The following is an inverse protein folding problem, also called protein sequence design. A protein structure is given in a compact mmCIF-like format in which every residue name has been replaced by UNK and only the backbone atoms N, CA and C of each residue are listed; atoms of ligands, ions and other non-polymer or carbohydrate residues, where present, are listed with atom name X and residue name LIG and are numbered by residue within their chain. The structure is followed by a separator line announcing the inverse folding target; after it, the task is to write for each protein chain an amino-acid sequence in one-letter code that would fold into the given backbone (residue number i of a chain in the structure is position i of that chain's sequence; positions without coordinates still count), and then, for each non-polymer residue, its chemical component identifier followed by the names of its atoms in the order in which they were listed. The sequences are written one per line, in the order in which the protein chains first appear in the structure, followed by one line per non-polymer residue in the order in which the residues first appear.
data_IF_287755927549
#
_entry.id   IF_287755927549
#
_cell.length_a   1.000
_cell.length_b   1.000
_cell.length_c   1.000
_cell.angle_alpha   90.00
_cell.angle_beta   90.00
_cell.angle_gamma   90.00
#
_symmetry.space_group_name_H-M   'P 1'
#
loop_
_entity.id
_entity.type
_entity.pdbx_description
1 polymer ?
#
# COMPACT_ATOMS: atom_id res chain seq x y z
N UNK A 1 16.82 10.59 51.82
CA UNK A 1 15.60 10.35 51.36
C UNK A 1 15.52 9.76 49.83
N UNK A 2 15.44 8.52 49.60
CA UNK A 2 15.26 7.24 48.10
C UNK A 2 13.92 8.29 47.69
N UNK A 3 13.72 8.45 46.55
CA UNK A 3 12.86 8.94 45.80
C UNK A 3 12.47 7.57 45.32
N UNK A 4 10.80 7.31 45.92
CA UNK A 4 10.15 6.28 45.13
C UNK A 4 9.58 7.31 44.02
N UNK A 5 10.27 6.14 42.81
CA UNK A 5 9.14 6.15 41.72
C UNK A 5 8.14 5.36 42.14
N UNK A 6 6.78 5.57 41.38
CA UNK A 6 6.06 4.56 41.76
C UNK A 6 6.23 4.04 40.45
N UNK A 7 6.86 2.66 40.32
CA UNK A 7 6.66 1.64 38.98
C UNK A 7 5.44 0.98 39.55
N UNK A 8 4.46 1.79 38.54
CA UNK A 8 2.92 0.91 38.04
C UNK A 8 3.42 -0.24 37.32
N UNK A 9 3.37 -1.55 38.43
CA UNK A 9 3.36 -3.13 38.23
C UNK A 9 2.26 -2.87 37.51
N UNK A 10 1.85 -2.90 36.07
CA UNK A 10 0.68 -3.57 35.35
C UNK A 10 0.91 -5.01 35.35
N UNK A 11 -0.38 -5.61 36.26
CA UNK A 11 -0.78 -7.14 35.81
C UNK A 11 -0.79 -7.74 34.79
N UNK A 12 -0.28 -8.50 34.71
CA UNK A 12 -0.49 -9.02 33.09
C UNK A 12 -0.50 -10.92 33.58
N UNK A 13 -2.02 -10.90 32.72
CA UNK A 13 -2.48 -12.98 32.85
C UNK A 13 -2.24 -13.27 31.29
N UNK A 14 -1.55 -14.57 30.68
CA UNK A 14 -1.98 -14.62 29.54
C UNK A 14 -1.92 -16.15 29.63
N UNK A 15 -2.90 -16.64 28.19
CA UNK A 15 -2.71 -17.92 27.94
C UNK A 15 -2.12 -18.59 26.50
N UNK A 16 -2.15 -19.70 26.63
CA UNK A 16 -1.38 -20.13 25.09
C UNK A 16 -2.94 -19.99 24.30
N UNK A 17 -2.12 -19.02 22.91
CA UNK A 17 -1.18 -18.75 22.50
C UNK A 17 -0.78 -17.12 22.63
N UNK A 18 -0.58 -17.02 23.47
CA UNK A 18 -0.01 -15.52 23.97
C UNK A 18 -1.11 -14.35 24.10
N UNK A 19 -2.11 -15.29 24.18
CA UNK A 19 -3.70 -13.82 24.29
C UNK A 19 -3.53 -13.29 25.94
N UNK A 20 -3.68 -12.24 25.74
CA UNK A 20 -3.84 -11.27 27.21
C UNK A 20 -5.31 -11.35 27.60
N UNK A 21 -5.29 -12.43 28.53
CA UNK A 21 -6.72 -12.43 29.44
C UNK A 21 -7.22 -11.61 30.38
N UNK A 22 -6.42 -10.83 31.25
CA UNK A 22 -6.53 -9.75 32.00
C UNK A 22 -5.70 -8.94 31.56
N UNK A 23 -5.73 -7.25 32.13
CA UNK A 23 -4.61 -6.69 32.34
C UNK A 23 -5.40 -5.40 32.99
N UNK A 24 -4.77 -5.19 34.36
CA UNK A 24 -4.83 -4.60 35.61
C UNK A 24 -6.26 -4.65 36.44
N UNK A 25 -6.95 -6.40 36.12
CA UNK A 25 -7.52 -6.55 36.57
C UNK A 25 -9.11 -6.65 35.62
N UNK A 26 -8.87 -5.88 34.50
CA UNK A 26 -10.16 -5.94 33.59
C UNK A 26 -9.43 -7.23 32.62
N UNK A 27 -10.84 -8.07 32.13
CA UNK A 27 -10.63 -8.95 31.86
C UNK A 27 -10.95 -8.61 30.02
N UNK A 28 -9.96 -10.08 29.56
CA UNK A 28 -10.14 -9.61 28.16
C UNK A 28 -10.86 -11.31 27.64
N UNK A 29 -11.74 -11.39 26.39
CA UNK A 29 -12.22 -12.45 26.01
C UNK A 29 -12.12 -12.11 24.45
N UNK A 30 -12.02 -13.58 23.70
CA UNK A 30 -11.48 -13.48 22.48
C UNK A 30 -12.53 -14.50 21.54
N UNK A 31 -12.71 -13.96 20.57
CA UNK A 31 -13.46 -14.73 18.89
C UNK A 31 -12.17 -16.05 18.83
N UNK A 32 -12.79 -17.07 17.81
CA UNK A 32 -12.04 -18.19 17.77
C UNK A 32 -11.08 -17.81 16.62
N UNK A 33 -10.77 -16.59 16.24
CA UNK A 33 -9.80 -15.42 15.07
C UNK A 33 -8.99 -15.45 15.82
N UNK A 34 -8.95 -14.97 17.47
CA UNK A 34 -8.11 -14.19 18.11
C UNK A 34 -7.92 -13.01 18.30
N UNK A 35 -9.28 -12.21 17.40
CA UNK A 35 -10.13 -10.58 18.24
C UNK A 35 -10.62 -10.66 19.36
N UNK A 36 -10.34 -9.67 20.15
CA UNK A 36 -10.91 -9.68 21.46
C UNK A 36 -12.24 -9.32 21.28
N UNK A 37 -13.56 -10.25 22.08
CA UNK A 37 -15.30 -9.83 22.04
C UNK A 37 -15.10 -8.24 22.97
N UNK A 38 -14.33 -8.71 24.45
CA UNK A 38 -14.14 -7.84 25.45
C UNK A 38 -12.93 -7.62 25.46
N UNK A 39 -12.62 -6.42 25.63
CA UNK A 39 -11.18 -5.96 26.11
C UNK A 39 -11.29 -4.28 26.49
N UNK A 40 -11.34 -4.61 28.10
CA UNK A 40 -10.92 -3.66 29.03
C UNK A 40 -12.02 -3.33 29.43
N UNK A 41 -13.26 -4.01 29.52
CA UNK A 41 -14.29 -3.46 29.65
C UNK A 41 -15.32 -3.32 28.62
N UNK A 42 -14.52 -2.64 27.22
CA UNK A 42 -14.93 -2.20 26.32
C UNK A 42 -15.71 -3.85 25.47
N UNK A 43 -17.04 -3.62 24.79
CA UNK A 43 -17.41 -4.75 23.42
C UNK A 43 -16.96 -4.43 22.06
N UNK A 44 -16.25 -5.73 21.78
CA UNK A 44 -16.22 -4.86 20.19
C UNK A 44 -16.62 -5.80 19.34
N UNK A 45 -16.63 -5.68 17.92
CA UNK A 45 -17.40 -6.65 17.44
C UNK A 45 -16.89 -6.84 16.17
N UNK A 46 -16.06 -7.85 15.42
CA UNK A 46 -15.83 -8.09 14.20
C UNK A 46 -16.12 -8.29 13.19
N UNK A 47 -15.25 -8.35 11.93
CA UNK A 47 -16.06 -8.89 10.54
C UNK A 47 -14.08 -9.32 9.82
N UNK A 48 -14.57 -10.56 10.42
CA UNK A 48 -13.36 -11.32 10.14
C UNK A 48 -12.27 -10.99 10.47
N UNK A 49 -11.09 -9.99 10.55
CA UNK A 49 -10.18 -8.80 10.79
C UNK A 49 -10.37 -7.54 11.30
N UNK A 50 -11.52 -7.18 10.82
CA UNK A 50 -11.88 -5.65 10.26
C UNK A 50 -13.07 -5.45 11.89
N UNK A 51 -12.44 -4.70 12.62
CA UNK A 51 -13.16 -3.63 14.15
C UNK A 51 -14.60 -3.01 13.16
N UNK A 52 -15.57 -3.55 13.65
CA UNK A 52 -16.65 -3.37 12.88
C UNK A 52 -17.36 -2.20 14.13
N UNK A 53 -17.51 -2.42 15.34
CA UNK A 53 -18.02 -1.53 16.22
C UNK A 53 -16.96 -1.74 17.83
N UNK A 54 -16.28 -0.57 18.14
CA UNK A 54 -15.70 -0.89 19.42
C UNK A 54 -17.04 0.11 20.53
N UNK A 55 -17.63 -0.39 21.58
CA UNK A 55 -18.57 -0.31 22.74
C UNK A 55 -18.08 0.25 23.98
N UNK A 56 -17.18 1.48 24.27
CA UNK A 56 -16.64 1.88 25.25
C UNK A 56 -17.60 0.89 26.71
N UNK A 57 -17.11 1.05 28.03
CA UNK A 57 -17.21 0.26 29.38
C UNK A 57 -18.82 1.37 29.48
N UNK A 58 -18.32 2.34 30.12
CA UNK A 58 -19.11 3.43 29.86
C UNK A 58 -20.55 3.91 29.03
N UNK A 59 -20.81 3.04 27.98
CA UNK A 59 -22.13 3.69 27.00
C UNK A 59 -22.87 3.12 27.12
N UNK A 60 -22.90 1.65 28.25
CA UNK A 60 -23.90 1.02 29.36
C UNK A 60 -25.11 1.96 29.92
N UNK A 61 -24.19 2.92 30.28
CA UNK A 61 -24.77 3.93 31.03
C UNK A 61 -25.09 5.35 30.30
N UNK A 62 -25.35 5.05 28.80
CA UNK A 62 -25.39 6.28 27.99
C UNK A 62 -24.80 7.33 27.86
N UNK A 63 -23.57 7.04 28.88
CA UNK A 63 -22.57 8.20 28.71
C UNK A 63 -21.72 8.28 27.84
N UNK A 64 -21.71 7.33 27.07
CA UNK A 64 -20.78 7.17 25.87
C UNK A 64 -21.67 6.50 24.73
N UNK A 65 -21.32 6.91 23.50
CA UNK A 65 -21.56 6.27 21.90
C UNK A 65 -20.40 5.28 21.52
N UNK A 66 -21.73 4.15 21.04
CA UNK A 66 -20.39 3.07 20.23
C UNK A 66 -20.26 4.18 19.09
N UNK A 67 -18.50 3.58 18.92
CA UNK A 67 -17.70 3.73 17.84
C UNK A 67 -18.17 2.61 16.70
N UNK A 68 -18.36 3.02 15.50
CA UNK A 68 -18.88 2.56 14.26
C UNK A 68 -17.57 2.54 13.03
N UNK A 69 -16.80 1.56 12.68
CA UNK A 69 -16.31 1.97 11.15
C UNK A 69 -16.53 1.06 10.06
N UNK A 70 -16.12 2.01 8.68
CA UNK A 70 -16.41 1.54 7.64
C UNK A 70 -15.31 1.05 7.08
N UNK A 71 -15.02 -0.18 5.95
CA UNK A 71 -14.01 -0.11 5.53
C UNK A 71 -14.15 -0.27 3.60
N UNK A 72 -13.46 -0.16 2.89
CA UNK A 72 -13.04 -0.55 1.37
C UNK A 72 -13.17 -1.83 1.06
N UNK A 73 -12.76 -2.46 0.06
CA UNK A 73 -12.94 -3.66 -0.48
C UNK A 73 -11.44 -4.39 0.13
N UNK A 74 -10.51 -3.42 0.03
CA UNK A 74 -9.22 -3.62 0.25
C UNK A 74 -8.92 -3.86 2.34
N UNK A 75 -10.29 -3.35 3.07
CA UNK A 75 -10.15 -3.51 3.88
C UNK A 75 -9.60 -2.24 4.88
N UNK A 76 -9.09 -1.04 4.26
CA UNK A 76 -9.09 0.32 4.65
C UNK A 76 -10.12 0.75 5.09
N UNK A 77 -9.82 1.52 6.20
CA UNK A 77 -11.30 2.18 6.90
C UNK A 77 -10.86 3.54 6.29
N UNK A 78 -12.61 3.64 5.70
CA UNK A 78 -13.02 4.53 5.04
C UNK A 78 -13.75 5.91 5.85
N UNK A 79 -14.64 4.89 6.59
CA UNK A 79 -15.32 5.39 7.82
C UNK A 79 -15.18 5.57 9.24
N UNK A 80 -15.35 6.54 9.73
CA UNK A 80 -15.21 6.03 11.75
C UNK A 80 -16.69 6.79 11.92
N UNK A 81 -17.86 6.41 12.65
CA UNK A 81 -19.06 7.22 13.72
C UNK A 81 -19.04 7.10 14.86
N UNK A 82 -19.41 8.19 15.04
CA UNK A 82 -19.58 8.27 17.07
C UNK A 82 -20.51 8.99 17.29
N UNK A 83 -21.78 8.64 18.00
CA UNK A 83 -23.20 9.36 17.23
C UNK A 83 -23.08 10.26 16.50
N UNK A 84 -23.20 11.83 16.81
CA UNK A 84 -23.77 12.72 16.09
C UNK A 84 -22.64 12.93 14.88
N UNK A 85 -21.06 12.40 15.17
CA UNK A 85 -19.97 12.96 14.51
C UNK A 85 -19.55 11.74 13.59
N UNK A 86 -19.43 12.32 12.32
CA UNK A 86 -18.53 11.63 11.05
C UNK A 86 -17.50 12.00 10.62
N UNK A 87 -16.67 10.76 10.42
CA UNK A 87 -15.73 11.35 10.32
C UNK A 87 -14.97 10.21 8.79
N UNK A 88 -15.24 10.89 7.32
CA UNK A 88 -14.29 10.15 6.26
C UNK A 88 -13.21 9.97 6.07
N UNK A 89 -12.38 9.21 5.40
CA UNK A 89 -11.23 9.05 5.31
C UNK A 89 -10.88 9.22 3.70
N UNK A 90 -10.26 9.64 2.96
CA UNK A 90 -9.78 9.45 1.81
C UNK A 90 -8.36 9.35 1.16
N UNK A 91 -8.31 8.32 0.47
CA UNK A 91 -7.21 7.35 0.46
C UNK A 91 -6.16 7.73 -0.92
N UNK A 92 -5.07 7.43 -1.30
CA UNK A 92 -4.20 7.60 -2.55
C UNK A 92 -3.67 5.88 -2.56
N UNK A 93 -4.43 4.58 -2.91
CA UNK A 93 -3.54 3.54 -2.15
C UNK A 93 -4.20 3.55 -0.74
N UNK A 94 -2.53 3.13 -0.18
CA UNK A 94 -2.43 3.11 0.94
C UNK A 94 -2.21 4.58 1.85
N UNK A 95 -2.08 5.63 1.19
CA UNK A 95 -1.67 6.97 1.57
C UNK A 95 -3.11 7.49 2.19
N UNK A 96 -3.45 7.99 3.18
CA UNK A 96 -4.24 8.94 3.72
C UNK A 96 -4.12 10.45 3.58
N UNK A 97 -5.04 10.77 2.09
CA UNK A 97 -4.56 12.25 1.57
C UNK A 97 -5.88 13.13 2.31
N UNK A 98 -6.56 12.38 3.23
CA UNK A 98 -7.18 13.83 4.12
C UNK A 98 -8.35 12.81 4.93
N UNK A 99 -8.83 13.87 5.84
CA UNK A 99 -9.98 13.39 6.35
C UNK A 99 -10.80 15.06 6.53
N UNK A 100 -12.21 14.08 6.66
CA UNK A 100 -13.56 15.45 6.56
C UNK A 100 -14.24 14.57 7.88
N UNK A 101 -14.19 15.44 9.21
CA UNK A 101 -15.15 15.19 10.14
C UNK A 101 -16.21 16.38 10.00
N UNK A 102 -17.42 15.70 10.12
CA UNK A 102 -19.08 16.35 10.31
C UNK A 102 -19.39 15.76 11.94
N UNK A 103 -20.01 16.65 12.32
CA UNK A 103 -20.36 16.78 13.38
C UNK A 103 -22.28 17.42 13.00
N UNK A 104 -22.80 17.05 13.60
CA UNK A 104 -24.53 17.36 12.97
C UNK A 104 -24.59 17.64 14.87
N UNK A 105 -25.07 18.86 14.99
CA UNK A 105 -26.00 19.56 16.32
C UNK A 105 -27.44 19.23 16.44
N UNK A 106 -27.64 19.62 17.50
CA UNK A 106 -28.39 18.96 18.19
C UNK A 106 -30.46 19.74 16.74
N UNK A 107 -29.57 21.15 16.79
CA UNK A 107 -30.49 21.97 15.67
C UNK A 107 -30.55 21.43 14.36
N UNK A 108 -29.71 20.52 14.06
CA UNK A 108 -29.69 19.70 12.83
C UNK A 108 -28.75 20.17 12.06
N UNK A 109 -28.04 21.64 12.10
CA UNK A 109 -26.91 21.94 11.52
C UNK A 109 -25.66 21.24 11.48
N UNK A 110 -24.78 21.29 10.77
CA UNK A 110 -23.54 20.65 10.40
C UNK A 110 -22.31 21.71 10.73
N UNK A 111 -21.37 21.30 11.19
CA UNK A 111 -19.98 21.64 11.67
C UNK A 111 -19.08 20.69 10.87
N UNK A 112 -18.10 21.33 10.40
CA UNK A 112 -17.40 20.61 9.25
C UNK A 112 -15.57 20.94 9.27
N UNK A 113 -14.94 20.02 9.77
CA UNK A 113 -13.43 19.59 9.79
C UNK A 113 -12.95 19.22 9.22
N UNK A 114 -12.07 20.14 7.66
CA UNK A 114 -11.14 19.32 7.13
C UNK A 114 -10.06 19.47 7.00
N UNK A 115 -8.96 18.25 6.44
CA UNK A 115 -7.54 18.35 6.64
C UNK A 115 -7.02 17.62 5.30
N UNK A 116 -6.34 18.30 4.97
CA UNK A 116 -5.65 17.39 4.04
C UNK A 116 -3.97 17.00 4.10
N UNK A 117 -3.36 16.10 3.52
CA UNK A 117 -2.13 16.18 3.95
C UNK A 117 -1.40 15.99 3.01
N UNK A 118 0.16 16.34 2.57
CA UNK A 118 0.97 16.25 1.78
C UNK A 118 2.15 15.73 2.35
N UNK A 119 2.60 14.68 1.39
CA UNK A 119 3.66 13.51 1.82
C UNK A 119 4.71 13.97 0.13
N UNK A 120 6.01 13.50 1.51
CA UNK A 120 7.71 13.95 0.48
C UNK A 120 7.31 12.36 -0.35
N UNK A 121 8.43 12.09 -0.87
CA UNK A 121 9.36 11.04 -1.73
C UNK A 121 8.67 10.01 -1.55
N UNK A 122 9.07 9.70 -0.05
CA UNK A 122 9.32 8.28 0.79
C UNK A 122 7.88 8.17 1.25
N UNK A 123 6.77 8.77 0.88
CA UNK A 123 5.30 8.63 1.67
C UNK A 123 5.06 8.97 3.08
N UNK A 124 6.05 9.89 3.15
CA UNK A 124 6.04 10.44 4.87
C UNK A 124 5.41 12.11 5.19
N UNK A 125 3.95 11.96 6.21
CA UNK A 125 3.65 13.27 5.48
C UNK A 125 4.32 14.22 6.11
N UNK A 126 4.49 15.86 5.64
CA UNK A 126 4.96 16.44 5.80
C UNK A 126 4.10 17.72 5.75
N UNK A 127 3.37 18.13 5.59
CA UNK A 127 2.40 19.04 5.60
C UNK A 127 0.51 19.01 5.84
N UNK A 128 -0.21 19.42 6.70
CA UNK A 128 -1.71 19.07 6.40
C UNK A 128 -2.08 20.96 6.57
N UNK A 129 -2.90 20.68 5.55
CA UNK A 129 -4.15 21.84 5.42
C UNK A 129 -5.37 21.66 6.26
N UNK A 130 -5.15 22.58 7.29
CA UNK A 130 -6.35 22.35 8.30
C UNK A 130 -7.33 23.89 7.84
N UNK A 131 -8.43 23.61 7.13
CA UNK A 131 -9.68 24.12 7.24
C UNK A 131 -8.79 25.87 6.13
N UNK A 132 -8.10 25.12 5.37
CA UNK A 132 -7.33 26.46 4.08
C UNK A 132 -6.13 26.95 4.69
N UNK A 133 -5.53 26.54 6.41
CA UNK A 133 -4.45 27.02 6.79
C UNK A 133 -3.33 25.56 6.79
N UNK A 134 -2.64 25.89 6.17
CA UNK A 134 -0.93 24.96 5.81
C UNK A 134 -0.26 25.36 7.60
N UNK A 135 -0.14 23.72 7.84
CA UNK A 135 1.06 23.49 8.83
C UNK A 135 2.06 22.45 8.76
N UNK A 136 3.08 22.56 9.35
CA UNK A 136 4.28 21.07 8.60
C UNK A 136 4.50 20.51 10.09
N UNK A 137 4.51 19.23 9.74
CA UNK A 137 5.52 18.41 10.61
C UNK A 137 6.91 18.17 10.89
N UNK A 138 7.19 18.38 12.22
CA UNK A 138 8.38 18.06 12.97
C UNK A 138 8.30 16.67 13.18
N UNK A 139 9.09 15.95 13.29
CA UNK A 139 9.43 14.42 13.74
C UNK A 139 10.80 14.32 14.04
N UNK A 140 10.94 12.99 15.29
CA UNK A 140 11.78 13.17 15.74
C UNK A 140 12.82 11.80 15.36
N UNK A 141 13.88 11.04 15.33
CA UNK A 141 14.72 10.52 15.08
C UNK A 141 13.75 8.79 14.58
N UNK A 142 13.00 8.95 15.39
CA UNK A 142 12.13 7.44 15.29
C UNK A 142 10.95 7.78 14.41
N UNK A 143 10.93 8.75 13.68
CA UNK A 143 9.84 9.33 13.05
C UNK A 143 8.25 9.90 13.83
N UNK A 144 8.51 9.85 15.27
CA UNK A 144 7.20 10.45 16.03
C UNK A 144 6.76 11.64 15.61
N UNK A 145 5.69 12.25 15.15
CA UNK A 145 5.37 13.67 14.53
C UNK A 145 5.33 14.33 16.22
N UNK A 146 6.01 14.91 16.36
CA UNK A 146 6.54 15.84 18.02
C UNK A 146 5.76 16.76 17.65
N UNK A 147 5.54 17.95 16.51
CA UNK A 147 5.42 19.43 16.64
C UNK A 147 4.64 19.37 15.46
N UNK A 148 3.78 20.34 15.24
CA UNK A 148 2.93 21.07 13.94
C UNK A 148 3.73 22.52 14.30
N UNK A 149 3.73 22.95 12.98
CA UNK A 149 4.58 24.39 13.06
C UNK A 149 3.20 25.02 11.89
N UNK A 150 3.49 26.60 12.27
CA UNK A 150 3.15 27.45 11.01
C UNK A 150 3.99 27.94 9.82
N UNK A 151 3.55 28.61 9.04
CA UNK A 151 4.49 29.04 8.14
C UNK A 151 5.57 29.92 8.43
N UNK A 152 5.83 30.68 9.99
CA UNK A 152 6.42 31.48 10.48
C UNK A 152 7.44 30.65 11.87
N UNK A 153 7.46 29.48 11.65
CA UNK A 153 8.13 28.25 12.28
C UNK A 153 8.04 28.16 13.69
N UNK A 154 6.43 29.08 13.88
CA UNK A 154 6.11 28.88 15.10
C UNK A 154 5.33 27.70 15.90
N UNK A 155 5.69 26.91 16.87
CA UNK A 155 5.23 26.00 17.37
C UNK A 155 3.18 26.25 17.47
N UNK A 156 2.71 25.53 17.20
CA UNK A 156 1.11 25.81 17.39
C UNK A 156 0.79 24.26 17.76
N UNK A 157 1.51 22.92 17.78
CA UNK A 157 0.94 21.78 18.59
C UNK A 157 2.67 21.44 18.91
N UNK A 158 2.06 20.75 19.95
CA UNK A 158 3.64 19.51 20.32
C UNK A 158 2.85 18.28 21.01
N UNK A 159 3.33 17.23 20.79
CA UNK A 159 2.69 16.22 21.69
C UNK A 159 4.13 15.51 22.15
N UNK A 160 4.16 14.53 22.90
CA UNK A 160 5.27 13.61 23.82
C UNK A 160 4.32 12.12 24.14
N UNK A 161 5.43 11.71 23.86
CA UNK A 161 5.12 10.36 23.94
C UNK A 161 6.21 9.65 24.74
N UNK A 162 5.60 8.17 25.40
CA UNK A 162 6.51 7.57 25.87
C UNK A 162 7.11 6.12 24.84
N UNK A 163 8.05 5.81 25.27
CA UNK A 163 8.83 4.45 24.42
C UNK A 163 7.54 3.93 23.41
N UNK A 164 6.90 3.39 24.04
CA UNK A 164 5.58 2.67 23.51
C UNK A 164 5.03 3.33 22.64
N UNK A 165 4.67 4.89 22.78
CA UNK A 165 3.73 5.31 21.74
C UNK A 165 2.64 5.81 22.33
N UNK A 166 2.25 5.74 24.26
CA UNK A 166 1.92 6.16 24.84
C UNK A 166 1.46 7.90 24.73
N UNK A 167 0.11 8.41 23.75
CA UNK A 167 0.31 10.05 23.99
C UNK A 167 0.69 10.71 25.49
N UNK A 168 1.25 11.24 25.80
CA UNK A 168 1.73 12.08 27.55
C UNK A 168 1.15 13.43 27.64
N UNK A 169 1.21 14.20 26.70
CA UNK A 169 0.75 15.36 26.15
C UNK A 169 0.33 16.13 25.10
N UNK A 170 -0.54 17.02 24.60
CA UNK A 170 -0.97 17.53 23.55
C UNK A 170 -0.80 18.84 24.13
N UNK A 171 -0.12 19.67 23.35
CA UNK A 171 0.00 21.40 24.05
C UNK A 171 -0.01 22.65 22.87
N UNK A 172 0.31 23.43 23.39
CA UNK A 172 0.36 24.78 21.87
C UNK A 172 -1.06 24.97 21.68
N UNK A 173 -1.00 26.37 20.84
CA UNK A 173 -1.96 27.39 20.50
C UNK A 173 -3.53 26.72 20.33
N UNK A 174 -3.50 25.56 19.01
CA UNK A 174 -4.07 24.54 18.41
C UNK A 174 -4.14 23.61 18.87
N UNK A 175 -3.60 23.23 20.03
CA UNK A 175 -3.65 22.07 20.67
C UNK A 175 -5.02 21.21 20.97
N UNK A 176 -6.60 22.06 21.36
CA UNK A 176 -7.90 21.51 21.74
C UNK A 176 -8.08 21.25 19.90
N UNK A 177 -7.53 21.73 19.21
CA UNK A 177 -8.50 22.01 17.69
C UNK A 177 -7.80 21.06 16.39
N UNK A 178 -6.28 21.58 16.03
CA UNK A 178 -5.86 21.09 15.45
C UNK A 178 -4.96 19.66 15.70
N UNK A 179 -4.56 20.79 16.81
CA UNK A 179 -3.68 19.14 18.08
C UNK A 179 -4.96 17.96 18.27
N UNK A 180 -5.91 17.72 18.39
CA UNK A 180 -7.27 17.03 18.59
C UNK A 180 -6.96 16.36 17.04
N UNK A 181 -7.38 16.75 16.09
CA UNK A 181 -8.36 16.55 14.70
C UNK A 181 -6.92 16.02 13.77
N UNK A 182 -5.59 16.38 14.09
CA UNK A 182 -5.07 15.64 13.44
C UNK A 182 -4.99 14.16 13.71
N UNK A 183 -4.89 13.23 13.11
CA UNK A 183 -4.67 11.66 13.23
C UNK A 183 -3.77 11.33 13.03
N UNK A 184 -2.29 11.92 12.87
CA UNK A 184 -0.96 11.83 12.69
C UNK A 184 -0.42 11.45 13.59
N UNK A 185 0.26 10.58 14.95
CA UNK A 185 0.92 10.98 15.29
C UNK A 185 2.19 10.05 16.21
N UNK A 186 2.66 9.31 16.69
CA UNK A 186 3.58 8.40 17.33
C UNK A 186 4.08 7.53 15.37
N UNK A 187 5.07 7.19 15.20
CA UNK A 187 5.73 6.59 13.99
C UNK A 187 4.36 7.00 12.55
N UNK A 188 3.89 8.51 13.09
CA UNK A 188 2.99 8.55 11.69
C UNK A 188 1.89 7.78 11.13
N UNK A 189 1.50 7.06 12.90
CA UNK A 189 0.18 5.89 12.57
C UNK A 189 -1.03 7.10 12.69
N UNK A 190 -2.10 6.35 12.15
CA UNK A 190 -3.29 7.30 12.72
C UNK A 190 -3.92 7.03 14.15
N UNK A 191 -4.15 7.97 14.54
CA UNK A 191 -4.32 7.52 16.08
C UNK A 191 -5.62 8.14 16.14
N UNK A 192 -5.94 7.36 17.52
CA UNK A 192 -8.16 7.41 16.93
C UNK A 192 -8.08 7.90 18.89
N UNK A 193 -7.94 9.52 18.83
CA UNK A 193 -8.40 10.08 20.23
C UNK A 193 -9.22 9.33 21.09
N UNK A 194 -10.54 8.74 20.83
CA UNK A 194 -11.19 8.12 21.66
C UNK A 194 -11.12 7.16 22.52
N UNK A 195 -10.14 5.97 21.82
CA UNK A 195 -9.58 4.45 22.24
C UNK A 195 -8.54 4.87 22.52
N UNK A 196 -7.44 6.22 22.20
CA UNK A 196 -6.10 6.00 22.41
C UNK A 196 -5.07 4.62 21.63
N UNK A 197 -6.33 3.82 21.01
CA UNK A 197 -5.06 3.24 19.96
C UNK A 197 -4.96 3.55 18.69
N UNK A 198 -3.81 3.29 18.24
CA UNK A 198 -3.18 3.60 16.58
C UNK A 198 -4.00 2.44 15.69
N UNK A 199 -4.27 3.00 14.68
CA UNK A 199 -5.11 2.06 13.32
C UNK A 199 -3.60 2.05 12.04
N UNK A 200 -3.29 0.78 12.26
CA UNK A 200 -1.82 0.66 11.24
C UNK A 200 -2.70 0.00 10.10
N UNK A 201 -3.54 0.51 9.93
CA UNK A 201 -4.11 -0.14 8.60
C UNK A 201 -4.89 -1.89 8.52
N UNK A 202 -4.10 -2.75 9.18
CA UNK A 202 -4.60 -4.20 9.16
C UNK A 202 -5.23 -4.45 10.49
N UNK A 203 -4.45 -3.83 11.85
CA UNK A 203 -5.01 -3.77 12.78
C UNK A 203 -4.57 -2.87 13.70
N UNK A 204 -5.42 -2.64 15.12
CA UNK A 204 -5.02 -1.45 15.91
C UNK A 204 -4.09 -1.95 16.83
N UNK A 205 -3.76 -1.16 17.31
CA UNK A 205 -2.36 -0.86 18.51
C UNK A 205 -2.67 -0.20 19.72
N UNK A 206 -2.64 -0.79 20.76
CA UNK A 206 -2.64 -0.14 21.81
C UNK A 206 -1.52 0.06 22.82
N UNK A 207 -0.93 1.03 22.83
CA UNK A 207 0.32 1.78 23.27
C UNK A 207 0.33 1.97 24.77
N UNK A 208 -0.91 1.86 25.80
CA UNK A 208 -0.95 1.36 26.96
C UNK A 208 -0.72 0.20 27.25
N UNK A 209 -1.06 -1.07 26.97
CA UNK A 209 -0.60 -2.15 26.68
C UNK A 209 0.23 -2.61 26.29
N UNK A 210 1.12 -1.65 25.08
CA UNK A 210 2.10 -2.33 24.00
C UNK A 210 1.82 -3.48 23.11
N UNK A 211 0.61 -3.90 22.96
CA UNK A 211 0.64 -4.84 22.09
C UNK A 211 -0.77 -4.63 20.85
N UNK A 212 -0.44 -5.63 20.00
CA UNK A 212 -1.97 -5.41 19.40
C UNK A 212 -2.78 -5.75 19.70
N UNK A 213 -4.12 -5.13 19.43
CA UNK A 213 -5.47 -5.79 20.31
C UNK A 213 -5.96 -7.20 19.71
N UNK A 214 -5.81 -7.66 18.24
CA UNK A 214 -5.81 -8.54 17.81
C UNK A 214 -5.10 -9.49 17.08
N UNK A 215 -5.00 -10.96 16.67
CA UNK A 215 -3.96 -11.51 16.04
C UNK A 215 -3.46 -11.12 14.93
N UNK A 216 -2.28 -11.61 14.94
CA UNK A 216 -1.67 -11.18 13.19
C UNK A 216 -2.14 -12.74 12.05
N UNK A 217 -2.36 -12.23 11.03
CA UNK A 217 -2.73 -13.89 10.14
C UNK A 217 -1.47 -13.92 9.86
N UNK A 218 -0.52 -13.62 9.68
CA UNK A 218 0.75 -14.28 9.75
C UNK A 218 1.54 -15.06 10.50
N UNK A 219 1.16 -16.46 11.24
CA UNK A 219 1.94 -17.04 11.67
C UNK A 219 3.00 -16.83 11.65
N UNK A 220 4.10 -17.15 12.67
CA UNK A 220 5.61 -17.49 12.47
C UNK A 220 6.57 -16.35 11.57
N UNK A 221 7.17 -15.97 12.30
CA UNK A 221 8.07 -14.49 11.67
C UNK A 221 9.31 -15.45 11.61
N UNK A 222 9.51 -16.44 11.76
CA UNK A 222 10.85 -17.60 11.86
C UNK A 222 11.81 -16.80 13.15
N UNK A 223 11.33 -15.79 14.32
CA UNK A 223 12.23 -15.09 14.76
C UNK A 223 12.07 -15.70 16.22
N UNK A 224 12.47 -16.76 16.50
CA UNK A 224 12.43 -17.81 17.49
C UNK A 224 11.02 -17.16 18.25
N UNK A 225 11.16 -17.57 19.85
CA UNK A 225 9.89 -17.63 20.42
C UNK A 225 8.90 -16.64 20.54
N UNK A 226 9.56 -15.21 20.52
CA UNK A 226 9.06 -13.46 20.20
C UNK A 226 8.48 -13.65 18.76
N UNK A 227 8.62 -14.23 17.60
CA UNK A 227 8.26 -14.70 16.59
C UNK A 227 7.03 -14.93 16.59
N UNK A 228 6.45 -16.31 17.09
CA UNK A 228 5.42 -16.41 17.54
C UNK A 228 4.01 -15.85 18.34
N UNK A 229 4.61 -15.03 18.68
CA UNK A 229 3.45 -13.99 19.24
C UNK A 229 2.74 -13.32 18.56
N UNK A 230 1.93 -13.65 17.96
CA UNK A 230 0.62 -13.18 17.46
C UNK A 230 0.31 -11.47 17.41
N UNK A 231 0.46 -10.86 19.06
CA UNK A 231 -0.12 -9.81 19.50
C UNK A 231 1.17 -9.05 19.64
N UNK A 232 2.77 -9.25 19.74
CA UNK A 232 3.91 -8.44 19.78
C UNK A 232 3.59 -7.39 18.66
N UNK A 233 3.86 -6.16 19.46
CA UNK A 233 4.40 -5.04 18.55
C UNK A 233 5.91 -4.73 18.60
N UNK A 234 6.36 -4.60 17.00
CA UNK A 234 7.72 -4.04 17.18
C UNK A 234 8.62 -5.48 17.79
N UNK A 235 8.36 -6.67 18.09
CA UNK A 235 8.84 -8.15 18.92
C UNK A 235 9.04 -7.49 20.30
N UNK A 236 8.65 -6.47 20.48
CA UNK A 236 8.35 -5.87 21.98
C UNK A 236 9.83 -5.20 22.29
N UNK A 237 9.92 -5.00 20.77
CA UNK A 237 11.05 -3.66 20.88
C UNK A 237 10.95 -2.36 20.12
N UNK A 238 10.17 -1.49 20.67
CA UNK A 238 9.43 -0.32 19.74
C UNK A 238 10.53 0.83 19.60
N UNK A 239 11.81 0.76 20.30
CA UNK A 239 12.57 1.73 20.65
C UNK A 239 13.14 1.43 18.83
N UNK A 240 13.96 0.47 18.65
CA UNK A 240 14.52 -0.08 17.54
C UNK A 240 13.93 -0.35 16.03
N UNK A 241 12.68 -0.73 16.29
CA UNK A 241 11.98 -1.52 14.92
C UNK A 241 10.88 -0.73 15.20
N UNK A 242 9.95 -0.56 13.82
CA UNK A 242 8.87 -0.51 13.19
C UNK A 242 7.58 -0.98 12.57
N UNK A 243 6.39 -0.91 12.48
CA UNK A 243 6.05 -1.92 11.97
C UNK A 243 4.94 -0.52 11.42
N UNK A 244 5.06 -0.37 9.63
CA UNK A 244 4.40 0.33 9.02
C UNK A 244 3.22 0.25 8.99
N UNK A 245 2.23 -0.92 8.94
CA UNK A 245 1.15 -1.65 7.96
C UNK A 245 0.18 -2.68 9.04
N UNK A 246 0.91 -2.66 10.48
CA UNK A 246 0.67 -3.35 11.56
C UNK A 246 0.65 -4.71 11.02
N UNK A 247 1.37 -5.40 10.41
CA UNK A 247 1.32 -7.08 10.21
C UNK A 247 2.84 -7.68 10.76
N UNK A 248 3.83 -6.85 10.39
CA UNK A 248 5.45 -7.52 10.65
C UNK A 248 6.38 -5.94 10.48
N UNK A 249 7.03 -6.62 11.63
CA UNK A 249 8.29 -5.61 12.09
C UNK A 249 9.33 -6.59 11.55
N UNK A 250 10.00 -6.28 10.09
CA UNK A 250 11.44 -7.00 9.55
C UNK A 250 13.17 -6.10 10.03
N UNK A 251 13.94 -7.21 10.40
CA UNK A 251 14.73 -7.00 10.83
C UNK A 251 15.52 -6.58 9.23
N UNK A 252 17.01 -5.59 9.38
CA UNK A 252 17.18 -5.40 7.87
C UNK A 252 17.60 -6.47 7.46
N UNK A 253 18.35 -7.04 8.00
CA UNK A 253 18.94 -8.99 6.93
C UNK A 253 18.36 -9.12 6.55
N UNK A 254 16.99 -9.21 7.29
CA UNK A 254 16.41 -10.11 6.82
C UNK A 254 15.52 -9.32 5.17
N UNK A 255 15.09 -8.16 5.27
CA UNK A 255 15.11 -6.87 4.26
C UNK A 255 15.65 -7.37 3.06
N UNK A 256 17.14 -7.14 3.13
CA UNK A 256 18.37 -7.86 2.25
C UNK A 256 18.35 -8.92 2.15
N UNK A 257 18.03 -10.21 2.80
CA UNK A 257 18.16 -11.43 1.95
C UNK A 257 16.83 -11.57 1.32
N UNK A 258 15.45 -10.99 1.40
CA UNK A 258 14.28 -11.31 0.74
C UNK A 258 14.72 -9.98 -0.66
N UNK A 259 15.37 -9.20 -0.78
CA UNK A 259 15.21 -8.39 -1.57
C UNK A 259 16.58 -9.13 -2.82
N UNK A 260 17.49 -9.82 -2.11
CA UNK A 260 18.50 -10.59 -2.86
C UNK A 260 17.63 -11.71 -3.49
N UNK A 261 16.92 -12.15 -3.03
CA UNK A 261 16.05 -13.59 -3.73
C UNK A 261 15.41 -12.88 -4.17
N UNK A 262 14.55 -12.02 -4.23
CA UNK A 262 13.94 -10.95 -5.46
C UNK A 262 14.35 -10.30 -6.59
N UNK A 263 16.16 -10.11 -6.28
CA UNK A 263 16.62 -9.76 -7.39
C UNK A 263 17.10 -10.82 -8.24
N UNK A 264 17.42 -11.74 -7.48
CA UNK A 264 18.20 -13.03 -8.62
C UNK A 264 16.46 -13.39 -9.11
N UNK A 265 15.28 -13.42 -8.35
CA UNK A 265 14.13 -14.15 -9.21
C UNK A 265 14.30 -12.88 -10.55
N UNK A 266 14.20 -12.17 -10.28
CA UNK A 266 14.06 -10.80 -11.35
C UNK A 266 15.11 -11.22 -12.69
N UNK A 267 15.89 -11.46 -12.08
CA UNK A 267 16.94 -11.54 -13.68
C UNK A 267 16.70 -12.56 -14.02
N UNK A 268 16.57 -14.06 -13.24
CA UNK A 268 16.32 -15.23 -14.33
C UNK A 268 15.58 -15.57 -15.12
N UNK A 269 14.15 -14.48 -14.61
CA UNK A 269 12.37 -14.28 -15.15
C UNK A 269 13.12 -13.15 -16.50
N UNK A 270 14.14 -12.25 -16.34
CA UNK A 270 14.10 -11.44 -17.34
C UNK A 270 15.22 -12.22 -18.67
N UNK A 271 15.88 -13.24 -18.15
CA UNK A 271 17.02 -14.03 -19.29
C UNK A 271 15.96 -15.17 -19.67
N UNK A 272 14.57 -15.62 -18.87
CA UNK A 272 14.13 -16.24 -19.34
C UNK A 272 12.92 -15.85 -20.63
N UNK A 273 12.55 -14.68 -20.62
CA UNK A 273 12.11 -14.34 -21.52
C UNK A 273 12.67 -13.44 -22.11
N UNK A 274 13.68 -13.31 -22.04
CA UNK A 274 14.46 -12.47 -23.50
C UNK A 274 14.39 -13.08 -24.55
N UNK A 275 14.32 -11.96 -25.86
CA UNK A 275 15.06 -12.66 -27.04
C UNK A 275 16.55 -12.73 -26.90
N UNK A 276 16.90 -12.51 -28.50
CA UNK A 276 18.88 -12.24 -28.27
C UNK A 276 19.86 -12.15 -27.11
N UNK A 277 20.98 -11.97 -26.91
CA UNK A 277 21.72 -11.75 -26.19
C UNK A 277 21.15 -9.64 -25.70
N UNK A 278 21.13 -9.22 -26.82
CA UNK A 278 21.70 -7.68 -26.59
C UNK A 278 19.87 -7.49 -25.69
N UNK A 279 18.90 -7.89 -25.97
CA UNK A 279 17.68 -7.82 -25.43
C UNK A 279 17.66 -8.03 -23.94
N UNK A 280 18.23 -9.35 -23.07
CA UNK A 280 18.44 -9.25 -22.20
C UNK A 280 18.99 -9.05 -21.48
N UNK A 281 20.58 -8.48 -21.78
CA UNK A 281 21.46 -7.02 -21.35
C UNK A 281 20.61 -5.81 -20.92
N UNK A 282 20.04 -5.33 -22.04
CA UNK A 282 19.30 -4.58 -21.59
C UNK A 282 18.11 -4.45 -20.34
N UNK A 283 17.43 -5.60 -20.30
CA UNK A 283 16.70 -6.32 -19.71
C UNK A 283 16.80 -6.42 -18.02
N UNK A 284 17.94 -7.31 -17.85
CA UNK A 284 18.43 -6.92 -16.78
C UNK A 284 19.19 -5.63 -15.80
N UNK A 285 19.87 -5.19 -17.22
CA UNK A 285 20.53 -3.68 -16.70
C UNK A 285 19.04 -2.94 -16.33
N UNK A 286 18.15 -2.70 -16.46
CA UNK A 286 17.27 -1.98 -15.93
C UNK A 286 16.59 -2.83 -14.58
N UNK A 287 16.71 -3.99 -14.30
CA UNK A 287 16.14 -4.65 -13.35
C UNK A 287 17.02 -3.95 -12.12
N UNK A 288 18.64 -4.14 -12.38
CA UNK A 288 19.36 -3.67 -11.24
C UNK A 288 19.42 -2.00 -11.50
N UNK A 289 19.92 -1.56 -12.56
CA UNK A 289 19.44 -0.03 -11.91
C UNK A 289 18.03 0.91 -11.43
N UNK A 290 17.27 0.29 -11.66
CA UNK A 290 15.87 0.52 -11.24
C UNK A 290 16.45 -0.01 -9.67
N UNK A 291 16.71 -1.02 -8.90
CA UNK A 291 16.90 -1.40 -7.66
C UNK A 291 17.98 -0.65 -6.57
N UNK A 292 19.29 -0.07 -7.97
CA UNK A 292 20.25 0.50 -7.15
C UNK A 292 19.74 2.04 -7.47
N UNK A 293 19.03 2.71 -8.06
CA UNK A 293 18.33 3.95 -7.64
C UNK A 293 17.33 4.13 -6.32
N UNK A 294 16.24 3.09 -6.13
CA UNK A 294 15.97 2.74 -4.93
C UNK A 294 16.28 2.61 -3.86
N UNK A 295 17.51 1.82 -3.60
CA UNK A 295 18.31 1.67 -2.58
C UNK A 295 19.00 3.12 -2.39
N UNK A 296 19.45 3.80 -3.38
CA UNK A 296 19.99 5.08 -3.02
C UNK A 296 19.47 5.97 -2.68
N UNK A 297 18.36 6.68 -3.14
CA UNK A 297 17.18 7.32 -3.23
C UNK A 297 17.26 7.31 -1.27
N UNK A 298 16.36 5.93 -1.11
CA UNK A 298 16.04 5.51 0.32
C UNK A 298 17.30 6.04 1.06
N UNK A 299 18.17 5.17 1.05
CA UNK A 299 19.28 5.54 2.02
C UNK A 299 19.79 6.83 1.98
N UNK A 300 19.54 7.89 1.13
CA UNK A 300 20.25 9.45 1.31
C UNK A 300 19.12 9.92 2.06
N UNK A 301 17.57 9.77 1.91
CA UNK A 301 16.49 9.99 2.76
C UNK A 301 16.56 9.76 4.12
N UNK A 302 16.97 8.05 4.49
CA UNK A 302 17.36 7.70 5.75
C UNK A 302 18.42 8.10 6.49
N UNK A 303 19.57 8.73 5.76
CA UNK A 303 21.01 9.33 6.41
C UNK A 303 20.12 11.09 6.77
N UNK A 304 19.63 11.71 6.34
CA UNK A 304 18.97 12.99 6.27
C UNK A 304 17.95 13.14 8.11
N UNK A 305 17.29 11.78 7.77
CA UNK A 305 16.70 11.47 9.45
C UNK A 305 17.53 11.15 10.20
N UNK A 306 18.15 10.11 10.36
CA UNK A 306 18.82 9.35 11.06
C UNK A 306 20.38 9.13 11.16
N UNK A 307 21.11 10.14 10.01
CA UNK A 307 22.80 10.21 10.02
C UNK A 307 23.03 8.31 9.31
N UNK A 308 24.11 8.14 9.81
CA UNK A 308 24.30 6.48 9.35
C UNK A 308 23.39 5.45 9.86
N UNK A 309 23.30 5.54 10.48
CA UNK A 309 22.21 4.07 10.93
C UNK A 309 20.86 4.26 9.67
N UNK A 310 20.10 5.48 9.75
CA UNK A 310 19.37 5.83 8.89
C UNK A 310 19.46 5.52 7.48
N UNK A 311 20.65 6.16 7.15
CA UNK A 311 21.02 5.80 5.56
C UNK A 311 21.49 3.81 5.61
N UNK A 312 21.78 3.00 6.47
CA UNK A 312 21.66 1.76 6.44
C UNK A 312 20.42 1.36 6.16
N UNK A 313 19.30 1.81 7.50
CA UNK A 313 17.69 1.14 7.16
C UNK A 313 16.90 1.58 5.85
N UNK A 314 17.69 2.67 5.71
CA UNK A 314 16.70 3.20 4.04
C UNK A 314 17.03 2.22 2.97
N UNK A 315 18.94 2.22 2.81
CA UNK A 315 19.09 1.24 1.71
C UNK A 315 18.41 0.09 2.02
N UNK A 316 18.33 -1.12 3.17
CA UNK A 316 17.57 -1.88 3.58
C UNK A 316 16.43 -2.02 2.94
N UNK A 317 15.62 -1.45 3.39
CA UNK A 317 14.48 -0.70 2.40
C UNK A 317 14.23 -0.72 1.17
N UNK A 318 15.09 0.11 0.04
CA UNK A 318 15.08 0.44 -1.12
C UNK A 318 15.51 -0.67 -1.63
N UNK A 319 16.10 -1.14 -1.30
CA UNK A 319 16.98 -2.71 -1.66
C UNK A 319 15.72 -3.94 -1.71
N UNK A 320 15.08 -4.17 -0.88
CA UNK A 320 14.06 -4.95 -0.39
C UNK A 320 12.93 -4.54 -1.29
N UNK A 321 12.55 -3.28 -1.37
CA UNK A 321 11.25 -3.09 -2.03
C UNK A 321 11.32 -2.71 -4.02
N UNK A 322 12.79 -2.38 -3.73
CA UNK A 322 13.23 -2.19 -5.64
C UNK A 322 13.12 -3.48 -6.23
N UNK A 323 13.63 -4.94 -5.18
CA UNK A 323 13.72 -6.08 -5.41
C UNK A 323 12.75 -6.66 -5.91
N UNK A 324 11.50 -6.32 -5.23
CA UNK A 324 10.21 -7.18 -5.18
C UNK A 324 9.19 -6.73 -5.97
N UNK A 325 9.43 -5.13 -6.49
CA UNK A 325 8.92 -4.40 -7.28
C UNK A 325 9.87 -4.85 -9.01
N UNK A 326 10.72 -5.04 -8.87
CA UNK A 326 11.47 -5.53 -10.12
C UNK A 326 10.71 -7.37 -10.52
N UNK A 327 11.06 -8.18 -9.37
CA UNK A 327 10.87 -9.05 -9.45
C UNK A 327 8.98 -9.59 -10.20
N UNK A 328 8.63 -8.71 -9.28
CA UNK A 328 6.56 -8.57 -10.00
C UNK A 328 6.63 -8.57 -11.01
N UNK A 329 6.82 -7.24 -11.63
CA UNK A 329 7.23 -6.96 -13.07
C UNK A 329 7.81 -7.96 -14.03
N UNK A 330 9.06 -8.67 -13.69
CA UNK A 330 9.60 -9.80 -14.21
C UNK A 330 8.85 -10.80 -14.28
N UNK A 331 8.15 -11.14 -12.96
CA UNK A 331 6.87 -12.44 -13.15
C UNK A 331 5.35 -12.15 -14.13
N UNK A 332 5.09 -10.78 -13.95
CA UNK A 332 4.30 -10.41 -14.80
C UNK A 332 4.28 -10.84 -16.28
N UNK A 333 5.60 -10.10 -16.67
CA UNK A 333 6.11 -10.77 -17.89
C UNK A 333 6.42 -12.02 -18.52
N UNK A 334 6.88 -12.54 -17.34
CA UNK A 334 7.06 -13.93 -17.71
C UNK A 334 5.68 -14.76 -17.90
N UNK A 335 4.66 -14.71 -16.93
CA UNK A 335 3.38 -15.47 -17.32
C UNK A 335 2.79 -14.84 -18.46
N UNK A 336 2.94 -13.47 -19.07
CA UNK A 336 2.56 -13.02 -20.52
C UNK A 336 2.93 -13.78 -21.43
N UNK A 337 4.53 -13.87 -21.24
CA UNK A 337 4.76 -14.54 -22.33
C UNK A 337 5.35 -15.82 -22.44
N UNK A 338 4.63 -17.04 -21.36
CA UNK A 338 4.54 -18.20 -21.00
C UNK A 338 2.86 -18.49 -21.36
N UNK A 339 1.96 -17.55 -21.43
CA UNK A 339 0.62 -17.77 -21.76
C UNK A 339 0.77 -17.55 -23.50
N UNK A 340 1.23 -16.72 -23.92
CA UNK A 340 1.50 -16.16 -25.33
C UNK A 340 2.10 -17.13 -26.36
N UNK A 341 2.66 -18.28 -25.71
CA UNK A 341 3.67 -19.28 -26.61
C UNK A 341 2.65 -20.89 -26.46
N UNK A 342 2.65 -21.11 -25.02
CA UNK A 342 2.39 -22.40 -24.70
C UNK A 342 0.89 -22.69 -24.54
N UNK A 343 -0.29 -21.70 -24.25
CA UNK A 343 -1.79 -22.00 -24.15
C UNK A 343 -2.30 -22.17 -25.35
N UNK A 344 -3.54 -22.51 -24.86
CA UNK A 344 -4.60 -22.75 -25.86
C UNK A 344 -4.58 -21.37 -27.19
N UNK A 345 -4.94 -21.81 -28.05
CA UNK A 345 -5.34 -20.53 -29.12
C UNK A 345 -5.17 -19.49 -28.62
N UNK A 346 -6.89 -19.35 -27.83
CA UNK A 346 -7.57 -17.97 -27.73
C UNK A 346 -6.84 -17.66 -26.75
N UNK A 347 -6.03 -18.41 -25.88
CA UNK A 347 -5.29 -17.57 -23.98
C UNK A 347 -4.29 -17.18 -24.76
N UNK A 348 -3.73 -17.56 -26.18
CA UNK A 348 -2.31 -17.05 -26.61
C UNK A 348 -2.99 -15.87 -27.28
N UNK A 349 -3.71 -15.83 -28.10
CA UNK A 349 -4.02 -14.07 -28.42
C UNK A 349 -4.56 -13.41 -27.69
N UNK A 350 -5.23 -13.42 -26.59
CA UNK A 350 -5.34 -12.61 -25.52
C UNK A 350 -4.44 -12.15 -24.79
N UNK A 351 -3.10 -13.57 -24.72
CA UNK A 351 -1.85 -12.61 -23.73
C UNK A 351 -1.19 -11.92 -24.79
N UNK A 352 -0.87 -11.95 -25.96
CA UNK A 352 -0.38 -11.60 -26.84
C UNK A 352 -0.79 -10.14 -27.24
N UNK A 353 -2.55 -9.69 -27.34
CA UNK A 353 -3.13 -8.48 -27.28
C UNK A 353 -2.71 -7.55 -26.20
N UNK A 354 -2.68 -8.19 -24.39
CA UNK A 354 -2.24 -7.61 -23.90
C UNK A 354 -1.04 -7.42 -23.62
N UNK A 355 0.20 -7.82 -24.27
CA UNK A 355 1.53 -7.62 -24.46
C UNK A 355 1.72 -6.18 -25.22
N UNK A 356 0.76 -6.07 -26.02
CA UNK A 356 0.49 -4.86 -27.14
C UNK A 356 0.05 -3.72 -26.74
N UNK A 357 -0.28 -4.02 -25.41
CA UNK A 357 -1.13 -2.95 -24.70
C UNK A 357 -2.54 -2.39 -25.50
N UNK A 358 -2.98 -3.66 -25.63
CA UNK A 358 -4.42 -3.74 -26.54
C UNK A 358 -5.59 -3.38 -24.79
N UNK A 359 -6.60 -2.71 -25.15
CA UNK A 359 -7.83 -2.56 -24.18
C UNK A 359 -8.84 -3.25 -25.05
N UNK A 360 -9.49 -3.96 -24.21
CA UNK A 360 -11.12 -4.71 -24.63
C UNK A 360 -11.75 -3.70 -25.52
N UNK A 361 -11.40 -2.23 -24.88
CA UNK A 361 -12.27 -1.13 -25.38
C UNK A 361 -12.38 -0.37 -26.67
N UNK A 362 -10.96 -1.18 -27.26
CA UNK A 362 -9.73 -0.31 -28.06
C UNK A 362 -10.43 -1.10 -29.51
N UNK A 363 -11.75 -2.26 -29.41
CA UNK A 363 -11.76 -3.07 -30.44
C UNK A 363 -13.15 -2.21 -31.77
N UNK A 364 -13.14 -2.14 -32.53
CA UNK A 364 -14.02 -1.34 -33.17
C UNK A 364 -15.00 -1.83 -34.61
N UNK A 365 -15.55 -2.34 -34.89
CA UNK A 365 -16.32 -2.62 -36.01
C UNK A 365 -15.53 -1.31 -37.30
N UNK A 366 -15.01 -2.18 -38.30
CA UNK A 366 -15.07 -1.80 -39.57
C UNK A 366 -15.85 -2.24 -40.64
N UNK A 367 -16.38 -1.74 -41.68
CA UNK A 367 -17.05 -2.22 -43.20
C UNK A 367 -15.96 -2.41 -44.10
N UNK A 368 -15.54 -3.07 -44.98
CA UNK A 368 -14.35 -2.86 -46.02
C UNK A 368 -14.78 -4.13 -46.47
N UNK A 369 -14.35 -3.88 -48.18
CA UNK A 369 -14.78 -4.59 -48.95
C UNK A 369 -16.27 -5.30 -49.33
N UNK A 370 -17.40 -5.11 -49.01
CA UNK A 370 -18.41 -5.57 -48.26
C UNK A 370 -18.39 -6.48 -46.82
N UNK A 371 -17.16 -6.19 -46.26
CA UNK A 371 -16.97 -7.41 -45.13
C UNK A 371 -17.01 -6.60 -43.73
N UNK A 372 -17.52 -7.49 -42.73
CA UNK A 372 -17.29 -6.19 -41.41
C UNK A 372 -16.26 -7.61 -40.61
N UNK A 373 -14.91 -6.13 -40.46
CA UNK A 373 -13.61 -6.41 -39.78
C UNK A 373 -13.97 -6.07 -38.83
N UNK A 374 -12.97 -6.39 -37.70
CA UNK A 374 -12.92 -6.12 -36.34
C UNK A 374 -11.03 -6.28 -36.12
N UNK A 375 -10.65 -5.47 -36.17
CA UNK A 375 -9.18 -5.15 -35.76
C UNK A 375 -9.20 -4.70 -34.43
N UNK A 376 -7.81 -5.11 -33.71
CA UNK A 376 -7.62 -5.44 -32.10
C UNK A 376 -7.49 -3.99 -31.63
N UNK A 377 -6.80 -3.52 -32.34
CA UNK A 377 -6.73 -1.82 -31.82
C UNK A 377 -7.21 -0.98 -33.00
N UNK A 378 -8.64 0.31 -32.86
CA UNK A 378 -8.27 1.47 -33.94
C UNK A 378 -8.39 2.36 -33.54
N UNK A 379 -7.55 3.22 -33.77
CA UNK A 379 -7.23 4.97 -33.42
C UNK A 379 -7.86 6.19 -34.58
N UNK A 380 -7.51 7.21 -34.32
CA UNK A 380 -7.69 7.97 -35.60
C UNK A 380 -6.53 7.87 -36.36
N UNK A 381 -5.51 7.42 -36.15
CA UNK A 381 -3.76 7.18 -36.95
C UNK A 381 -3.46 5.84 -36.95
N UNK A 382 -4.32 5.23 -36.38
CA UNK A 382 -3.53 3.77 -36.28
C UNK A 382 -4.34 3.01 -36.74
N UNK A 383 -4.35 1.41 -37.48
CA UNK A 383 -4.82 0.45 -37.11
C UNK A 383 -4.16 -0.97 -36.61
N UNK A 384 -4.24 -1.39 -35.36
CA UNK A 384 -3.23 -2.28 -34.86
C UNK A 384 -3.67 -3.89 -35.07
N UNK A 385 -2.93 -4.74 -35.37
CA UNK A 385 -3.75 -6.41 -35.43
C UNK A 385 -2.15 -7.13 -34.46
N UNK A 386 -3.13 -7.97 -34.33
CA UNK A 386 -1.96 -9.23 -32.90
C UNK A 386 -1.83 -10.30 -33.31
N UNK A 387 -0.77 -10.56 -34.06
CA UNK A 387 -1.01 -12.15 -34.30
C UNK A 387 -0.22 -13.18 -33.64
N UNK A 388 -0.48 -14.03 -33.01
CA UNK A 388 0.44 -15.00 -31.93
C UNK A 388 0.78 -16.12 -32.58
N UNK A 389 0.85 -16.39 -33.60
CA UNK A 389 1.17 -17.41 -34.54
C UNK A 389 2.96 -17.83 -35.04
N UNK A 390 3.45 -18.55 -35.38
CA UNK A 390 4.61 -19.35 -35.78
C UNK A 390 4.45 -18.26 -37.66
N UNK A 391 3.93 -18.62 -38.23
CA UNK A 391 3.61 -18.06 -39.51
C UNK A 391 2.62 -17.20 -39.66
N UNK A 392 3.09 -15.85 -40.33
CA UNK A 392 1.62 -15.29 -41.19
C UNK A 392 1.86 -15.12 -42.48
N UNK A 393 0.98 -15.11 -43.70
CA UNK A 393 0.61 -15.27 -44.83
C UNK A 393 -0.31 -13.64 -45.13
N UNK A 394 -0.26 -13.28 -46.41
CA UNK A 394 -1.28 -11.90 -46.29
C UNK A 394 -2.96 -12.83 -46.64
N UNK A 395 -3.09 -12.67 -45.59
CA UNK A 395 -4.52 -13.60 -45.35
C UNK A 395 -5.64 -12.62 -45.67
N UNK A 396 -6.97 -12.54 -45.99
CA UNK A 396 -7.94 -12.21 -46.54
C UNK A 396 -8.28 -11.13 -45.64
N UNK A 397 -7.94 -11.25 -44.41
CA UNK A 397 -8.45 -9.94 -42.90
C UNK A 397 -7.31 -9.32 -43.45
N UNK A 398 -5.60 -9.62 -43.45
CA UNK A 398 -5.07 -8.70 -43.27
C UNK A 398 -4.86 -7.69 -44.72
N UNK A 399 -5.38 -8.05 -45.87
CA UNK A 399 -5.73 -7.60 -47.03
C UNK A 399 -6.85 -6.32 -46.56
N UNK A 400 -8.24 -6.77 -46.25
CA UNK A 400 -9.03 -5.79 -45.90
C UNK A 400 -8.46 -4.59 -45.14
N UNK A 401 -7.70 -5.32 -44.14
CA UNK A 401 -7.08 -3.95 -43.14
C UNK A 401 -5.72 -2.65 -44.18
N UNK A 402 -5.41 -3.33 -44.54
CA UNK A 402 -4.66 -2.78 -45.62
C UNK A 402 -5.01 -1.68 -46.35
N UNK A 403 -6.22 -2.28 -47.19
CA UNK A 403 -7.44 -1.22 -48.31
C UNK A 403 -8.02 -0.51 -46.59
N UNK A 404 -8.29 -0.43 -46.08
CA UNK A 404 -9.02 0.51 -45.21
C UNK A 404 -7.85 1.53 -44.40
N UNK A 405 -7.08 1.31 -44.39
CA UNK A 405 -5.63 2.32 -43.84
C UNK A 405 -5.34 2.40 -44.81
N UNK A 406 -5.59 2.42 -46.21
CA UNK A 406 -4.75 3.32 -47.39
C UNK A 406 -6.16 4.16 -47.56
N UNK A 407 -7.50 3.65 -47.37
CA UNK A 407 -8.68 4.64 -47.71
C UNK A 407 -8.19 5.69 -46.58
N UNK A 408 -8.25 5.71 -45.32
CA UNK A 408 -8.15 6.45 -44.23
C UNK A 408 -7.21 7.26 -43.75
N UNK A 409 -5.92 6.54 -44.80
CA UNK A 409 -4.91 7.30 -43.83
C UNK A 409 -4.16 6.84 -42.58
N UNK A 410 -4.52 5.60 -42.41
CA UNK A 410 -3.90 5.48 -41.13
C UNK A 410 -2.98 4.46 -41.41
N UNK A 411 -1.79 4.23 -40.43
CA UNK A 411 -0.60 3.14 -40.13
C UNK A 411 -0.93 2.62 -39.87
N UNK A 412 -0.34 1.02 -40.48
CA UNK A 412 -1.14 -0.28 -40.20
C UNK A 412 0.24 -0.71 -39.35
N UNK A 413 -0.13 -1.58 -37.99
CA UNK A 413 0.81 -2.14 -37.14
C UNK A 413 0.12 -3.36 -37.11
N UNK A 414 1.34 -4.70 -37.04
CA UNK A 414 1.17 -6.10 -37.18
C UNK A 414 2.32 -6.32 -35.56
N UNK A 415 1.56 -6.97 -35.12
CA UNK A 415 2.44 -6.93 -33.47
C UNK A 415 2.70 -9.08 -33.39
N UNK A 416 3.42 -9.21 -33.36
CA UNK A 416 4.05 -10.36 -33.47
C UNK A 416 4.78 -11.05 -32.80
N UNK A 417 4.96 -12.34 -32.47
CA UNK A 417 6.57 -13.00 -31.55
C UNK A 417 7.34 -12.95 -32.17
N UNK A 418 9.20 -12.62 -31.69
CA UNK A 418 10.24 -12.41 -32.24
C UNK A 418 10.70 -13.93 -33.43
N UNK A 419 9.51 -14.61 -33.05
CA UNK A 419 9.99 -16.36 -33.97
C UNK A 419 8.97 -16.42 -34.99
N UNK A 420 8.28 -15.62 -35.08
CA UNK A 420 7.29 -15.71 -36.42
C UNK A 420 7.59 -15.19 -37.64
N UNK A 421 7.68 -16.05 -38.61
CA UNK A 421 8.08 -16.31 -40.18
C UNK A 421 6.67 -15.30 -40.43
N UNK A 422 7.26 -13.84 -41.28
CA UNK A 422 6.20 -13.13 -41.77
C UNK A 422 6.20 -13.55 -43.27
N UNK A 423 5.49 -13.75 -44.23
CA UNK A 423 5.38 -13.91 -45.89
C UNK A 423 5.47 -12.15 -46.32
N UNK A 424 6.33 -11.67 -47.60
CA UNK A 424 6.82 -10.88 -48.09
C UNK A 424 5.77 -10.26 -48.27
N UNK A 425 4.74 -10.65 -48.94
CA UNK A 425 3.76 -10.11 -48.90
C UNK A 425 2.59 -9.57 -48.19
N UNK A 426 3.19 -9.70 -46.59
CA UNK A 426 2.09 -8.73 -45.88
C UNK A 426 3.49 -7.46 -45.30
N UNK A 427 5.01 -7.81 -45.56
CA UNK A 427 5.56 -6.60 -45.67
C UNK A 427 5.13 -5.37 -46.97
N UNK A 428 5.20 -6.34 -47.83
CA UNK A 428 4.50 -5.50 -49.10
C UNK A 428 3.80 -4.94 -49.23
N UNK A 429 2.20 -5.58 -48.48
CA UNK A 429 1.22 -4.53 -48.00
C UNK A 429 1.41 -3.47 -46.88
N UNK A 430 2.65 -2.58 -46.49
CA UNK A 430 2.73 -1.76 -45.70
C UNK A 430 2.05 -1.86 -44.50
N UNK A 431 2.52 -3.24 -43.89
CA UNK A 431 2.83 -3.35 -42.40
C UNK A 431 3.97 -2.81 -42.00
N UNK A 432 3.81 -2.26 -40.88
CA UNK A 432 4.69 -2.07 -39.80
C UNK A 432 4.66 -3.17 -38.67
N UNK A 433 6.18 -3.89 -39.01
CA UNK A 433 5.76 -4.77 -37.85
C UNK A 433 7.01 -4.59 -36.47
N UNK A 434 5.78 -4.81 -35.72
CA UNK A 434 6.37 -4.42 -33.72
C UNK A 434 6.38 -6.29 -33.39
N UNK A 435 7.42 -6.48 -32.66
CA UNK A 435 7.52 -7.20 -31.27
C UNK A 435 6.97 -7.44 -30.38
N UNK A 436 6.48 -8.24 -29.86
CA UNK A 436 5.52 -8.67 -28.25
C UNK A 436 6.01 -8.62 -27.25
N UNK A 437 7.75 -9.18 -27.41
CA UNK A 437 8.92 -8.98 -26.47
C UNK A 437 10.06 -8.88 -27.25
#
# INVERSE_FOLDING_TARGET
MPLKQPYCLHTYVCNLPDQLTSYDGESITYDASGNPTNYLGATLVWEGQRLKSYTPKDASSGRANSYVYSYDENGIRTRKTIGSTVTDYYYNGTLLMGTVKTITNSDGSTTTSKLRFSYDADGKVVAVNYNGKYYYYLRNARSDIVKLIDKTGTTVVEYTYDSWGKLLSTSGSLASTLGKNNPFRYRGYVYDEETGFYYLQSRYYNPEVGRFISSDVLLSTGQGVIGHNAYAYCLNNPVNREDSNGNWSMPNWLKVTIGAVALVGAVALTVATGGGAAAVAVGVAKVVGSVAVSTAVSAGVGYLENGKQGAIDGACNGFMFGSLSACGGAALKYANVHAATTGSPNSMGKAGERMAGIEPSAKRAIRINGRVRIPDELTQTTLKEVKNVKYISNTLQLRDFADYAKITGRTLELWVRPTTKIAKTVIDAGWNIRYLW
#
